data_IF_801271108257
#
_entry.id   IF_801271108257
#
_cell.length_a   1.000
_cell.length_b   1.000
_cell.length_c   1.000
_cell.angle_alpha   90.00
_cell.angle_beta   90.00
_cell.angle_gamma   90.00
#
_symmetry.space_group_name_H-M   'P 1'
#
loop_
_entity.id
_entity.type
_entity.pdbx_description
1 polymer ?
#
# COMPACT_ATOMS: atom_id res chain seq x y z
N UNK A 1 36.90 -19.25 -5.46
CA UNK A 1 35.75 -19.03 -6.33
C UNK A 1 35.36 -19.87 -6.77
N UNK A 2 34.04 -20.99 -6.22
CA UNK A 2 33.65 -21.97 -7.07
C UNK A 2 32.83 -21.28 -8.07
N UNK A 3 32.40 -22.13 -9.14
CA UNK A 3 32.03 -21.78 -10.80
C UNK A 3 30.79 -21.10 -10.50
N UNK A 4 29.65 -21.39 -9.60
CA UNK A 4 28.40 -20.83 -9.29
C UNK A 4 28.61 -19.25 -8.89
N UNK A 5 29.62 -18.79 -8.26
CA UNK A 5 29.86 -17.87 -7.96
C UNK A 5 30.92 -16.54 -8.61
N UNK A 6 31.53 -17.55 -9.86
CA UNK A 6 32.26 -16.84 -10.84
C UNK A 6 30.74 -16.76 -11.95
N UNK A 7 29.59 -17.42 -11.81
CA UNK A 7 28.25 -17.27 -12.57
C UNK A 7 27.39 -15.92 -11.80
N UNK A 8 27.46 -15.60 -10.88
CA UNK A 8 26.85 -14.22 -10.35
C UNK A 8 26.10 -14.62 -8.88
N UNK A 9 26.46 -15.91 -8.50
CA UNK A 9 25.28 -16.46 -7.14
C UNK A 9 26.12 -16.95 -6.38
N UNK A 10 26.18 -16.45 -4.70
CA UNK A 10 26.86 -17.01 -3.34
C UNK A 10 26.34 -17.40 -2.85
N UNK A 11 26.48 -18.79 -2.35
CA UNK A 11 25.27 -19.58 -1.70
C UNK A 11 25.52 -18.89 -0.04
N UNK A 12 26.74 -18.79 0.60
CA UNK A 12 27.21 -17.93 1.41
C UNK A 12 26.61 -17.12 2.39
N UNK A 13 26.70 -16.21 1.10
CA UNK A 13 26.30 -14.84 0.60
C UNK A 13 24.73 -14.86 1.33
N UNK A 14 23.79 -15.93 0.66
CA UNK A 14 22.38 -16.20 0.91
C UNK A 14 22.18 -16.09 1.81
N UNK A 15 22.94 -17.73 2.16
CA UNK A 15 22.42 -18.34 3.54
C UNK A 15 22.86 -16.94 5.12
N UNK A 16 23.66 -15.75 4.81
CA UNK A 16 24.07 -14.87 5.55
C UNK A 16 22.79 -13.78 5.39
N UNK A 17 22.63 -13.75 4.43
CA UNK A 17 21.47 -12.72 4.21
C UNK A 17 20.33 -13.55 5.09
N UNK A 18 19.91 -14.02 5.25
CA UNK A 18 18.38 -15.35 5.79
C UNK A 18 18.73 -15.36 6.90
N UNK A 19 19.83 -15.18 7.25
CA UNK A 19 20.32 -15.50 9.21
C UNK A 19 19.81 -14.06 9.66
N UNK A 20 20.13 -12.83 8.84
CA UNK A 20 20.32 -11.47 9.44
C UNK A 20 19.31 -10.59 9.31
N UNK A 21 17.98 -11.57 8.42
CA UNK A 21 16.64 -11.03 8.11
C UNK A 21 15.55 -11.66 9.31
N UNK A 22 16.15 -12.94 10.18
CA UNK A 22 15.33 -13.70 10.57
C UNK A 22 14.66 -13.32 12.14
N UNK A 23 15.49 -12.41 12.57
CA UNK A 23 14.84 -11.67 13.65
C UNK A 23 13.86 -10.86 13.23
N UNK A 24 13.68 -9.72 12.61
CA UNK A 24 12.73 -9.15 12.20
C UNK A 24 11.45 -9.55 11.48
N UNK A 25 11.98 -10.55 10.73
CA UNK A 25 10.40 -11.57 10.22
C UNK A 25 9.71 -11.88 11.56
N UNK A 26 10.35 -12.68 12.27
CA UNK A 26 10.21 -13.99 13.53
C UNK A 26 9.14 -12.85 14.51
N UNK A 27 9.97 -11.81 14.46
CA UNK A 27 9.20 -10.16 15.62
C UNK A 27 7.88 -9.88 14.97
N UNK A 28 7.64 -10.24 13.85
CA UNK A 28 5.67 -10.30 13.38
C UNK A 28 4.93 -10.74 13.93
N UNK A 29 5.63 -12.11 14.27
CA UNK A 29 4.95 -13.65 14.62
C UNK A 29 4.09 -13.52 15.69
N UNK A 30 2.91 -13.64 15.72
CA UNK A 30 1.51 -13.65 16.66
C UNK A 30 1.49 -15.36 16.85
N UNK A 31 0.85 -15.67 18.20
CA UNK A 31 -0.03 -17.02 18.19
C UNK A 31 -0.57 -18.38 17.66
N UNK A 32 -1.25 -16.78 16.00
CA UNK A 32 -1.67 -17.55 14.94
C UNK A 32 -0.53 -18.10 13.72
N UNK A 33 0.34 -17.78 13.70
CA UNK A 33 1.54 -18.38 13.15
C UNK A 33 1.68 -20.01 13.34
N UNK A 34 1.99 -20.64 12.52
CA UNK A 34 1.86 -22.32 12.30
C UNK A 34 3.16 -22.12 11.23
N UNK A 35 4.44 -23.05 12.02
CA UNK A 35 5.73 -23.35 11.36
C UNK A 35 6.83 -22.63 12.02
N UNK A 36 8.06 -22.51 11.37
CA UNK A 36 9.46 -21.83 11.57
C UNK A 36 9.86 -21.52 10.41
N UNK A 37 10.45 -20.35 11.13
CA UNK A 37 11.63 -19.61 9.98
C UNK A 37 12.72 -20.52 9.55
N UNK A 38 12.78 -20.24 7.74
CA UNK A 38 13.59 -21.45 6.97
C UNK A 38 13.06 -22.36 6.53
N UNK A 39 11.56 -22.73 6.85
CA UNK A 39 10.72 -23.82 6.20
C UNK A 39 10.49 -23.33 4.82
N UNK A 40 10.07 -24.48 4.20
CA UNK A 40 9.26 -24.50 2.76
C UNK A 40 8.07 -23.65 2.56
N UNK A 41 7.20 -23.49 3.76
CA UNK A 41 6.19 -22.33 3.81
C UNK A 41 5.66 -22.23 5.36
N UNK A 42 5.15 -21.10 5.23
CA UNK A 42 4.49 -20.99 7.10
C UNK A 42 3.38 -21.15 6.82
N UNK A 43 2.08 -21.13 7.64
CA UNK A 43 0.92 -20.72 8.14
C UNK A 43 0.60 -19.68 8.93
N UNK A 44 -1.15 -20.06 8.91
CA UNK A 44 -1.22 -18.91 10.02
C UNK A 44 -2.83 -19.55 10.13
N UNK A 45 -3.57 -19.81 11.29
CA UNK A 45 -4.87 -20.13 11.77
C UNK A 45 -5.85 -18.48 11.86
N UNK A 46 -6.53 -19.54 11.33
CA UNK A 46 -7.50 -17.74 11.06
C UNK A 46 -8.21 -17.75 12.40
N UNK A 47 -7.89 -16.48 13.21
CA UNK A 47 -8.35 -16.14 14.16
C UNK A 47 -9.77 -16.28 14.60
N UNK A 48 -10.14 -16.30 16.03
CA UNK A 48 -11.01 -16.96 16.62
C UNK A 48 -12.29 -15.36 16.31
N UNK A 49 -13.61 -16.35 16.25
CA UNK A 49 -14.50 -14.89 16.31
C UNK A 49 -15.10 -15.36 15.34
N UNK A 50 -14.65 -15.36 13.70
CA UNK A 50 -15.14 -16.11 12.82
C UNK A 50 -16.28 -17.21 12.59
N UNK A 51 -17.67 -17.10 11.89
CA UNK A 51 -17.95 -18.03 12.04
C UNK A 51 -18.38 -18.44 10.52
N UNK A 52 -18.06 -17.89 9.57
CA UNK A 52 -17.78 -17.89 8.08
C UNK A 52 -16.97 -17.05 7.48
N UNK A 53 -15.64 -17.65 7.94
CA UNK A 53 -14.55 -16.55 7.74
C UNK A 53 -14.15 -16.70 5.52
N UNK A 54 -14.41 -15.65 4.78
CA UNK A 54 -13.87 -15.76 3.95
C UNK A 54 -12.34 -14.92 3.60
N UNK A 55 -11.75 -15.82 3.08
CA UNK A 55 -9.86 -15.85 2.69
C UNK A 55 -10.16 -14.30 1.51
N UNK A 56 -9.61 -13.40 1.79
CA UNK A 56 -9.11 -12.45 0.30
C UNK A 56 -7.49 -12.67 0.56
N UNK A 57 -7.56 -12.33 -1.17
CA UNK A 57 -5.94 -12.19 -1.58
C UNK A 57 -5.67 -10.76 -2.50
N UNK A 58 -4.61 -11.09 -2.25
CA UNK A 58 -4.25 -9.49 -3.16
C UNK A 58 -2.38 -9.33 -3.45
N UNK A 59 -2.03 -8.96 -4.21
CA UNK A 59 -0.64 -8.76 -4.98
C UNK A 59 -0.04 -7.49 -5.41
N UNK A 60 0.78 -6.80 -4.57
CA UNK A 60 1.21 -5.29 -5.03
C UNK A 60 2.76 -5.22 -5.22
N UNK A 61 2.76 -4.28 -5.73
CA UNK A 61 4.47 -3.48 -5.78
C UNK A 61 4.66 -2.41 -5.40
N UNK A 62 5.93 -1.86 -4.58
CA UNK A 62 6.46 -0.50 -4.37
C UNK A 62 6.23 0.10 -6.51
N UNK A 63 6.93 -0.44 -7.01
CA UNK A 63 6.84 -0.09 -8.48
C UNK A 63 8.50 0.91 -8.43
N UNK A 64 8.12 2.15 -9.70
CA UNK A 64 9.13 3.01 -10.01
C UNK A 64 9.52 3.90 -8.80
N UNK A 65 9.21 4.04 -7.69
CA UNK A 65 9.86 4.70 -6.27
C UNK A 65 11.13 4.09 -5.97
N UNK A 66 11.12 2.86 -6.19
CA UNK A 66 12.40 1.82 -5.68
C UNK A 66 14.04 2.82 -6.44
N UNK A 67 13.46 3.29 -7.72
CA UNK A 67 14.57 4.01 -8.87
C UNK A 67 15.42 4.97 -7.73
N UNK A 68 14.49 6.19 -6.84
CA UNK A 68 14.15 7.02 -6.11
C UNK A 68 15.19 6.75 -5.02
N UNK A 69 14.86 5.50 -4.94
CA UNK A 69 15.61 5.17 -3.19
C UNK A 69 16.75 4.42 -3.63
N UNK A 70 17.30 3.76 -4.77
CA UNK A 70 18.49 3.46 -5.26
C UNK A 70 19.59 4.60 -5.29
N UNK A 71 19.03 5.82 -5.78
CA UNK A 71 19.25 6.95 -6.22
C UNK A 71 19.86 7.37 -5.25
N UNK A 72 19.03 7.62 -4.18
CA UNK A 72 19.32 8.08 -2.65
C UNK A 72 19.96 6.96 -1.49
N UNK A 73 20.06 6.34 -2.22
CA UNK A 73 21.14 5.00 -0.95
C UNK A 73 19.83 4.60 -0.10
N UNK A 74 18.44 5.21 0.18
CA UNK A 74 17.45 5.57 0.71
C UNK A 74 16.45 4.28 1.04
N UNK A 75 16.44 3.29 1.66
CA UNK A 75 15.52 1.91 1.77
C UNK A 75 14.81 1.63 2.72
N UNK A 76 14.85 2.95 4.14
CA UNK A 76 14.01 2.37 5.49
C UNK A 76 12.53 2.94 4.91
N UNK A 77 12.01 3.37 4.09
CA UNK A 77 11.05 3.39 3.79
C UNK A 77 9.75 2.15 3.12
N UNK A 78 10.58 1.56 1.96
CA UNK A 78 10.22 1.08 0.78
C UNK A 78 9.08 -0.22 1.47
N UNK A 79 9.49 -0.84 2.37
CA UNK A 79 9.20 -1.82 3.04
C UNK A 79 8.11 -1.76 3.22
N UNK A 80 7.23 -0.26 4.14
CA UNK A 80 6.48 0.02 4.34
C UNK A 80 5.49 0.44 3.00
N UNK A 81 5.94 1.23 1.96
CA UNK A 81 5.21 1.45 1.11
C UNK A 81 4.77 0.22 0.61
N UNK A 82 5.71 -0.92 0.43
CA UNK A 82 5.41 -2.52 0.07
C UNK A 82 3.56 -2.77 0.65
N UNK A 83 4.01 -3.10 2.13
CA UNK A 83 2.83 -3.42 2.63
C UNK A 83 1.43 -2.66 2.88
N UNK A 84 1.90 -0.97 2.42
CA UNK A 84 0.50 0.00 2.05
C UNK A 84 -0.05 -0.74 1.23
N UNK A 85 0.64 -0.80 0.07
CA UNK A 85 -0.02 -0.75 -0.78
C UNK A 85 -1.14 -2.62 -1.00
N UNK A 86 -0.55 -3.26 -0.11
CA UNK A 86 -1.45 -4.23 -0.54
C UNK A 86 -2.40 -4.88 1.02
N UNK A 87 -2.16 -4.19 2.20
CA UNK A 87 -2.95 -4.31 2.97
C UNK A 87 -3.97 -3.21 3.03
N UNK A 88 -3.82 -2.31 2.39
CA UNK A 88 -4.91 -1.06 2.31
C UNK A 88 -5.85 -1.93 1.02
N UNK A 89 -5.52 -2.36 -0.06
CA UNK A 89 -6.51 -2.97 -0.74
C UNK A 89 -7.29 -4.47 0.03
N UNK A 90 -6.56 -4.78 0.89
CA UNK A 90 -7.64 -5.72 1.79
C UNK A 90 -8.51 -5.22 3.08
N UNK A 91 -8.00 -4.12 3.48
CA UNK A 91 -8.91 -2.80 4.37
C UNK A 91 -10.11 -2.43 3.17
N UNK A 92 -10.17 -2.17 1.94
CA UNK A 92 -11.20 -1.70 1.05
C UNK A 92 -11.96 -2.66 0.53
N UNK A 93 -11.79 -4.38 1.17
CA UNK A 93 -12.94 -5.46 1.27
C UNK A 93 -13.32 -5.46 2.24
N UNK A 94 -12.83 -4.53 3.11
CA UNK A 94 -13.06 -5.07 4.72
C UNK A 94 -12.62 -6.21 5.38
N UNK A 95 -11.65 -6.81 4.66
CA UNK A 95 -10.86 -7.75 5.07
C UNK A 95 -9.53 -7.60 6.11
N UNK A 96 -9.48 -7.94 7.38
CA UNK A 96 -8.94 -8.09 8.50
C UNK A 96 -7.58 -8.60 7.41
N UNK A 97 -5.99 -7.84 7.61
CA UNK A 97 -4.97 -8.42 7.08
C UNK A 97 -4.86 -9.56 8.36
N UNK A 98 -3.76 -10.87 7.68
CA UNK A 98 -3.23 -11.85 8.49
C UNK A 98 -1.87 -11.95 7.90
N UNK A 99 -1.48 -12.07 6.93
CA UNK A 99 -0.54 -12.14 6.77
C UNK A 99 0.28 -11.91 5.12
N UNK A 100 1.49 -11.33 5.43
CA UNK A 100 2.19 -11.19 3.89
C UNK A 100 3.63 -11.87 4.05
N UNK A 101 3.72 -12.27 2.57
CA UNK A 101 4.81 -12.84 2.19
C UNK A 101 5.31 -11.72 0.49
N UNK A 102 6.58 -11.80 0.66
CA UNK A 102 7.26 -10.57 -0.27
C UNK A 102 8.24 -11.75 -1.21
N UNK A 103 8.31 -10.75 -2.24
CA UNK A 103 9.22 -11.36 -3.19
C UNK A 103 10.44 -10.07 -3.53
N UNK A 104 11.58 -10.65 -2.96
CA UNK A 104 12.79 -9.45 -3.32
C UNK A 104 13.66 -9.84 -4.61
N UNK A 105 13.27 -9.53 -5.71
CA UNK A 105 14.82 -9.63 -6.97
C UNK A 105 15.71 -8.36 -7.07
N UNK A 106 16.69 -9.11 -6.80
CA UNK A 106 18.29 -8.09 -6.74
C UNK A 106 18.92 -8.69 -8.19
N UNK A 107 19.48 -7.08 -8.90
CA UNK A 107 20.55 -7.53 -9.61
C UNK A 107 21.75 -8.67 -9.12
N UNK A 108 22.62 -7.80 -7.64
CA UNK A 108 22.83 -8.50 -6.95
C UNK A 108 22.34 -8.46 -5.37
N UNK A 109 23.34 -9.54 -4.61
CA UNK A 109 22.92 -9.06 -3.37
C UNK A 109 23.36 -8.30 -2.51
N UNK A 110 23.11 -7.31 -1.41
CA UNK A 110 23.41 -6.64 -0.73
C UNK A 110 23.20 -6.88 0.51
N UNK A 111 24.18 -7.09 1.48
CA UNK A 111 23.24 -7.48 3.04
C UNK A 111 22.85 -6.70 3.36
N UNK A 112 23.28 -4.86 3.56
CA UNK A 112 22.75 -4.52 4.39
C UNK A 112 21.20 -3.58 4.05
N UNK A 113 21.29 -3.29 2.25
CA UNK A 113 20.50 -2.82 1.94
C UNK A 113 19.16 -4.07 2.04
N UNK A 114 19.47 -4.93 1.63
CA UNK A 114 18.44 -6.13 1.74
C UNK A 114 17.17 -6.60 2.64
N UNK A 115 18.51 -6.33 3.84
CA UNK A 115 18.21 -6.23 5.39
C UNK A 115 17.18 -5.24 5.66
N UNK A 116 17.70 -3.99 5.26
CA UNK A 116 17.04 -3.06 5.35
C UNK A 116 15.86 -3.06 5.11
N UNK A 117 15.99 -3.03 3.95
CA UNK A 117 14.14 -3.52 3.14
C UNK A 117 13.36 -4.27 4.21
N UNK A 118 13.79 -5.92 4.62
CA UNK A 118 13.66 -6.74 5.09
C UNK A 118 12.80 -5.85 6.49
N UNK A 119 13.62 -5.72 7.16
CA UNK A 119 13.17 -4.18 8.34
C UNK A 119 11.89 -3.55 8.05
N UNK A 120 11.87 -2.65 7.29
CA UNK A 120 11.14 -1.84 7.11
C UNK A 120 9.58 -2.74 6.47
N UNK A 121 9.88 -3.80 5.71
CA UNK A 121 8.62 -4.35 5.16
C UNK A 121 7.68 -4.94 6.78
N UNK A 122 8.89 -5.73 7.68
CA UNK A 122 8.49 -6.43 9.00
C UNK A 122 7.96 -5.39 9.66
N UNK A 123 8.22 -3.95 10.14
CA UNK A 123 7.75 -2.60 10.99
C UNK A 123 6.92 -2.56 10.02
N UNK A 124 6.17 -2.91 8.88
CA UNK A 124 4.95 -2.13 8.44
C UNK A 124 4.00 -3.51 8.36
N UNK A 125 4.51 -4.22 8.27
CA UNK A 125 3.33 -5.62 9.04
C UNK A 125 2.90 -5.68 10.52
N UNK A 126 3.75 -4.92 11.34
CA UNK A 126 3.57 -4.98 13.03
C UNK A 126 2.59 -3.11 12.61
N UNK A 127 3.00 -2.36 12.05
CA UNK A 127 1.60 -1.26 11.95
C UNK A 127 0.66 -1.87 11.54
N UNK A 128 0.58 -2.66 10.59
CA UNK A 128 -0.68 -3.41 10.00
C UNK A 128 -1.33 -4.27 11.08
N UNK A 129 -0.44 -5.09 11.84
CA UNK A 129 -0.97 -6.03 12.56
C UNK A 129 -0.97 -7.70 12.02
N UNK A 130 -0.39 -7.58 10.85
CA UNK A 130 -0.13 -8.64 10.52
C UNK A 130 1.43 -9.30 10.43
N UNK A 131 0.91 -10.56 10.03
CA UNK A 131 2.87 -11.62 9.81
C UNK A 131 3.29 -11.66 8.52
N UNK A 132 4.68 -11.24 8.69
CA UNK A 132 5.36 -11.04 7.75
C UNK A 132 5.99 -12.56 7.87
N UNK A 133 5.54 -13.71 7.04
CA UNK A 133 5.19 -15.20 7.41
C UNK A 133 6.60 -15.68 6.63
N UNK A 134 7.18 -14.54 5.70
CA UNK A 134 8.69 -15.08 5.04
C UNK A 134 8.26 -14.24 3.47
N UNK A 135 9.03 -14.99 2.75
CA UNK A 135 9.25 -14.31 1.35
C UNK A 135 10.45 -15.14 0.48
N UNK A 136 10.60 -14.76 -0.83
CA UNK A 136 12.11 -15.05 -1.26
C UNK A 136 12.99 -13.92 -1.92
N UNK A 137 14.38 -13.92 -1.69
CA UNK A 137 15.19 -12.79 -2.43
C UNK A 137 15.74 -14.03 -3.58
N UNK A 138 15.52 -13.25 -4.55
CA UNK A 138 16.38 -13.86 -5.91
C UNK A 138 17.57 -12.61 -6.44
N UNK A 139 18.52 -13.43 -6.45
CA UNK A 139 19.82 -12.81 -7.57
C UNK A 139 19.43 -12.76 -8.97
N UNK A 140 19.34 -11.88 -9.69
CA UNK A 140 19.53 -12.28 -11.31
C UNK A 140 20.33 -11.68 -11.65
N UNK A 141 21.81 -12.18 -11.65
CA UNK A 141 22.80 -11.80 -12.33
C UNK A 141 22.84 -12.24 -13.89
N UNK A 142 22.80 -10.87 -14.85
CA UNK A 142 22.53 -10.44 -16.06
C UNK A 142 21.32 -10.27 -16.65
N UNK A 143 20.18 -10.45 -15.96
CA UNK A 143 18.95 -10.09 -16.22
C UNK A 143 18.75 -8.70 -15.53
N UNK A 144 18.93 -8.31 -14.62
CA UNK A 144 18.92 -6.98 -13.80
C UNK A 144 20.21 -6.25 -13.73
N UNK A 145 20.37 -5.11 -13.40
CA UNK A 145 21.87 -4.26 -13.32
C UNK A 145 21.79 -4.68 -11.77
N UNK A 146 23.50 -4.69 -11.15
CA UNK A 146 23.31 -5.14 -9.96
C UNK A 146 23.12 -4.10 -8.87
N UNK A 147 22.61 -3.10 -9.21
CA UNK A 147 22.06 -2.05 -8.48
C UNK A 147 20.74 -2.15 -8.00
N UNK A 148 20.18 -2.93 -9.49
CA UNK A 148 18.68 -2.90 -9.00
C UNK A 148 17.82 -3.51 -8.43
N UNK A 149 16.68 -3.18 -7.69
CA UNK A 149 15.74 -4.27 -6.75
C UNK A 149 14.71 -3.73 -7.10
N UNK A 150 13.34 -4.73 -7.04
CA UNK A 150 12.16 -4.54 -7.42
C UNK A 150 11.23 -5.52 -6.38
N UNK A 151 10.64 -5.39 -5.85
CA UNK A 151 9.49 -5.29 -4.75
C UNK A 151 8.37 -5.80 -5.12
N UNK A 152 8.09 -7.13 -4.75
CA UNK A 152 6.33 -7.13 -4.56
C UNK A 152 5.95 -8.18 -3.41
N UNK A 153 4.59 -8.09 -2.97
CA UNK A 153 4.21 -9.26 -1.96
C UNK A 153 2.95 -9.34 -2.41
N UNK A 154 2.48 -10.59 -1.35
CA UNK A 154 1.33 -10.97 -1.90
C UNK A 154 0.79 -10.99 0.00
N UNK A 155 -0.78 -9.88 -0.11
CA UNK A 155 -1.08 -10.34 1.24
C UNK A 155 -2.57 -10.64 1.65
N UNK A 156 -2.37 -11.80 2.53
CA UNK A 156 -3.69 -12.49 3.03
C UNK A 156 -4.47 -12.07 4.19
N UNK A 157 -5.78 -11.73 3.82
CA UNK A 157 -6.94 -11.29 4.88
C UNK A 157 -7.94 -12.20 4.92
N UNK A 158 -8.77 -11.45 5.86
CA UNK A 158 -10.01 -12.46 6.62
C UNK A 158 -11.16 -11.45 6.69
N UNK A 159 -12.21 -11.62 6.27
CA UNK A 159 -13.81 -11.14 6.58
C UNK A 159 -14.96 -11.67 7.23
N UNK A 160 -15.73 -11.87 7.85
CA UNK A 160 -17.22 -12.48 7.77
C UNK A 160 -18.08 -12.48 6.24
N UNK A 161 -18.28 -13.68 6.13
CA UNK A 161 -19.20 -13.13 5.26
C UNK A 161 -20.00 -12.82 4.96
N UNK A 162 -20.56 -11.77 4.31
CA UNK A 162 -21.97 -10.87 4.37
C UNK A 162 -21.11 -9.59 5.21
N UNK A 163 -19.84 -9.61 5.59
CA UNK A 163 -19.34 -8.21 6.55
C UNK A 163 -18.37 -7.96 5.59
N UNK A 164 -18.50 -8.33 4.12
CA UNK A 164 -17.19 -7.33 3.13
C UNK A 164 -18.03 -6.03 2.41
N UNK A 165 -17.08 -5.31 2.66
CA UNK A 165 -16.86 -3.56 1.97
C UNK A 165 -17.57 -3.81 0.33
N UNK A 166 -19.06 -3.83 -0.05
CA UNK A 166 -19.12 -4.03 -1.59
C UNK A 166 -19.61 -2.47 -1.89
N UNK A 167 -20.03 -2.30 -3.11
CA UNK A 167 -20.59 -1.24 -4.11
C UNK A 167 -22.23 -1.64 -3.89
N UNK A 168 -22.45 -2.74 -3.34
CA UNK A 168 -23.93 -3.33 -3.73
C UNK A 168 -24.48 -2.36 -2.65
N UNK A 169 -23.98 -2.04 -1.50
CA UNK A 169 -24.67 -1.58 -0.28
C UNK A 169 -24.87 0.05 -0.70
N UNK A 170 -24.12 0.66 -1.10
CA UNK A 170 -24.12 2.10 -1.42
C UNK A 170 -25.55 3.05 -2.31
N UNK A 171 -25.94 3.69 -1.67
CA UNK A 171 -26.67 4.48 -2.18
C UNK A 171 -26.94 6.43 -2.73
N UNK A 172 -27.66 6.81 -3.34
CA UNK A 172 -27.50 7.74 -3.72
C UNK A 172 -28.07 8.59 -2.29
N UNK A 173 -27.01 10.12 -2.41
CA UNK A 173 -26.95 11.17 -0.74
C UNK A 173 -26.25 10.21 -0.02
N UNK A 174 -25.73 9.17 -0.14
CA UNK A 174 -24.23 9.12 1.14
C UNK A 174 -23.29 9.38 0.94
N UNK A 175 -22.55 10.04 1.99
CA UNK A 175 -21.41 11.00 1.89
C UNK A 175 -19.62 9.82 1.32
N UNK A 176 -18.86 10.79 0.55
CA UNK A 176 -17.65 10.44 0.79
C UNK A 176 -16.90 10.88 1.89
N UNK A 177 -16.14 10.49 2.79
CA UNK A 177 -15.00 10.24 3.61
C UNK A 177 -14.25 10.00 3.23
N UNK A 178 -12.92 10.62 2.85
CA UNK A 178 -11.49 10.89 2.69
C UNK A 178 -10.36 10.96 3.96
N UNK A 179 -9.54 10.15 3.78
CA UNK A 179 -8.34 10.02 4.55
C UNK A 179 -7.31 10.48 3.95
N UNK A 180 -6.80 11.93 4.91
CA UNK A 180 -5.31 12.38 4.62
C UNK A 180 -4.37 11.63 4.29
N UNK A 181 -4.14 12.04 3.27
CA UNK A 181 -2.09 11.33 2.68
C UNK A 181 -1.36 12.35 2.93
N UNK A 182 -0.28 12.43 3.34
CA UNK A 182 0.70 13.76 3.61
C UNK A 182 1.70 13.19 1.84
N UNK A 183 1.50 12.56 1.10
CA UNK A 183 2.71 12.37 0.28
C UNK A 183 2.03 11.58 -1.03
N UNK A 184 2.92 11.29 -2.06
CA UNK A 184 2.43 10.72 -2.99
C UNK A 184 2.44 9.17 -3.13
N UNK A 185 2.64 8.44 -1.66
CA UNK A 185 2.84 7.38 -1.57
C UNK A 185 3.32 6.56 -2.46
N UNK A 186 3.15 5.42 -3.42
CA UNK A 186 3.68 4.85 -4.06
C UNK A 186 3.87 4.91 -5.68
N UNK A 187 2.79 6.07 -5.36
CA UNK A 187 2.24 6.32 -7.36
C UNK A 187 2.93 7.32 -8.18
N UNK A 188 2.67 7.28 -9.41
CA UNK A 188 3.15 8.23 -9.90
C UNK A 188 5.00 9.01 -10.55
N UNK A 189 5.62 7.82 -9.86
CA UNK A 189 7.02 8.51 -10.04
C UNK A 189 7.73 8.22 -11.10
N UNK A 190 7.22 7.52 -11.81
CA UNK A 190 7.91 7.46 -13.85
C UNK A 190 7.39 8.68 -13.77
N UNK A 191 6.40 9.98 -13.76
CA UNK A 191 6.32 10.80 -13.64
C UNK A 191 6.93 12.06 -13.01
N UNK A 192 6.68 11.80 -11.74
CA UNK A 192 7.83 12.78 -10.87
C UNK A 192 9.48 12.67 -11.50
N UNK A 193 10.16 11.11 -12.31
CA UNK A 193 11.17 11.26 -12.44
C UNK A 193 11.68 11.98 -13.64
N UNK A 194 10.89 11.65 -14.50
CA UNK A 194 10.52 12.48 -15.83
C UNK A 194 11.00 13.92 -15.86
N UNK A 195 9.61 14.98 -15.08
CA UNK A 195 9.17 16.31 -14.89
C UNK A 195 10.62 16.89 -13.76
N UNK A 196 11.08 16.33 -12.94
CA UNK A 196 12.26 16.70 -12.32
C UNK A 196 13.24 16.50 -12.60
N UNK A 197 13.62 15.60 -13.70
CA UNK A 197 15.03 14.86 -13.84
C UNK A 197 16.25 14.84 -13.32
N UNK A 198 17.05 15.55 -13.33
CA UNK A 198 18.17 15.59 -11.87
C UNK A 198 17.64 16.55 -10.68
N UNK A 199 16.89 17.71 -10.96
CA UNK A 199 16.44 18.35 -9.25
C UNK A 199 16.19 17.05 -8.49
N UNK A 200 15.26 16.22 -9.17
CA UNK A 200 14.78 14.90 -8.22
C UNK A 200 15.56 14.48 -7.25
N UNK A 201 16.92 14.69 -6.87
CA UNK A 201 17.92 14.68 -5.77
C UNK A 201 17.82 15.73 -4.80
N UNK A 202 17.22 16.88 -5.13
CA UNK A 202 17.45 18.21 -4.00
C UNK A 202 15.63 17.55 -3.10
N UNK A 203 14.96 16.58 -3.78
CA UNK A 203 13.72 16.32 -3.17
C UNK A 203 13.59 15.10 -2.46
N UNK A 204 14.81 14.19 -2.50
CA UNK A 204 14.40 12.87 -1.67
C UNK A 204 13.59 12.93 -0.85
N UNK A 205 14.01 13.84 -0.13
CA UNK A 205 13.39 13.83 1.51
C UNK A 205 11.78 13.98 1.46
N UNK A 206 11.42 14.67 0.74
CA UNK A 206 9.80 15.15 0.12
C UNK A 206 9.42 13.47 -0.19
N UNK A 207 9.91 13.38 -1.12
CA UNK A 207 9.46 12.32 -2.34
C UNK A 207 9.61 10.92 -1.33
N UNK A 208 10.49 10.56 -0.55
CA UNK A 208 11.27 9.40 -0.33
C UNK A 208 9.96 8.62 1.29
N UNK A 209 9.67 10.14 1.67
CA UNK A 209 8.63 9.55 2.99
C UNK A 209 7.37 8.63 2.67
N UNK A 210 7.71 7.48 3.46
CA UNK A 210 6.75 6.69 3.08
C UNK A 210 5.37 6.92 3.13
N UNK A 211 4.49 5.53 2.80
CA UNK A 211 3.25 5.53 2.99
C UNK A 211 2.80 5.63 4.26
N UNK A 212 1.12 5.82 4.79
CA UNK A 212 0.33 5.61 5.69
C UNK A 212 -0.62 4.46 4.71
N UNK A 213 -0.07 3.72 6.33
CA UNK A 213 -0.91 2.50 6.37
C UNK A 213 -2.42 2.76 6.94
N UNK A 214 -3.41 2.96 6.25
CA UNK A 214 -4.72 2.63 6.55
C UNK A 214 -5.71 1.80 6.91
N UNK A 215 -5.16 0.29 6.64
CA UNK A 215 -6.03 -0.66 6.96
C UNK A 215 -6.34 -0.61 8.33
N UNK A 216 -5.82 -0.84 9.74
CA UNK A 216 -6.01 -0.52 10.79
C UNK A 216 -7.53 0.36 11.26
N UNK A 217 -7.27 1.55 10.86
CA UNK A 217 -7.81 2.89 10.69
C UNK A 217 -9.23 2.45 10.10
N UNK A 218 -9.04 2.12 8.58
CA UNK A 218 -10.10 2.02 8.38
C UNK A 218 -11.23 0.10 8.33
N UNK A 219 -10.69 -0.07 9.21
CA UNK A 219 -11.75 -1.68 9.94
C UNK A 219 -12.38 -1.16 11.10
N UNK A 220 -11.42 -0.07 11.74
CA UNK A 220 -11.81 0.26 12.55
C UNK A 220 -13.25 1.25 12.66
N UNK A 221 -13.20 2.09 11.13
CA UNK A 221 -14.09 3.00 11.15
C UNK A 221 -15.26 2.34 10.41
N UNK A 222 -15.04 0.69 9.16
CA UNK A 222 -15.97 -0.24 9.31
C UNK A 222 -16.93 -0.79 10.16
N UNK A 223 -15.79 -1.13 11.51
CA UNK A 223 -16.30 -1.80 12.24
C UNK A 223 -17.65 -1.01 12.77
N UNK A 224 -17.86 0.42 12.74
CA UNK A 224 -19.48 1.07 13.42
C UNK A 224 -20.19 0.31 12.57
N UNK A 225 -20.32 -0.07 10.96
CA UNK A 225 -21.14 -0.34 10.61
C UNK A 225 -21.25 1.00 9.76
N UNK A 226 -21.16 2.27 9.77
CA UNK A 226 -21.87 3.51 9.00
C UNK A 226 -21.23 3.54 7.08
N UNK A 227 -19.51 2.44 7.43
CA UNK A 227 -19.10 2.48 5.65
C UNK A 227 -20.02 1.32 5.20
N UNK A 228 -20.04 1.56 3.81
CA UNK A 228 -20.77 1.01 2.76
C UNK A 228 -19.74 0.27 1.69
N UNK A 229 -19.00 0.87 1.52
CA UNK A 229 -18.17 0.59 0.55
C UNK A 229 -17.10 1.46 0.95
N UNK A 230 -15.39 1.15 -0.02
CA UNK A 230 -14.46 1.64 0.53
C UNK A 230 -13.36 1.79 -1.47
N UNK A 231 -12.33 2.50 -0.97
CA UNK A 231 -11.91 2.81 -2.48
C UNK A 231 -10.11 3.17 -1.75
N UNK A 232 -9.02 2.58 -2.15
CA UNK A 232 -7.82 2.62 -1.90
C UNK A 232 -7.33 3.53 -2.87
N UNK A 233 -6.71 4.75 -3.08
CA UNK A 233 -6.66 5.36 -3.69
C UNK A 233 -4.99 5.44 -4.46
N UNK A 234 -4.93 4.72 -4.94
CA UNK A 234 -3.80 4.56 -5.74
C UNK A 234 -3.45 4.75 -7.22
N UNK A 235 -2.53 4.89 -7.72
CA UNK A 235 -2.54 5.17 -9.51
C UNK A 235 -4.13 5.77 -10.08
N UNK A 236 -4.02 6.18 -10.41
CA UNK A 236 -5.54 6.58 -11.23
C UNK A 236 -5.81 7.68 -10.34
N UNK A 237 -5.36 8.26 -9.29
CA UNK A 237 -5.97 9.01 -8.13
C UNK A 237 -7.77 9.22 -8.20
N UNK A 238 -8.40 9.87 -7.56
CA UNK A 238 -9.74 9.74 -6.97
C UNK A 238 -10.84 9.03 -7.92
N UNK A 239 -10.65 9.79 -9.33
CA UNK A 239 -11.21 9.93 -10.41
C UNK A 239 -11.38 8.30 -10.92
N UNK A 240 -10.11 7.92 -10.60
CA UNK A 240 -9.86 6.11 -11.07
C UNK A 240 -10.27 5.10 -10.51
N UNK A 241 -10.20 5.38 -9.15
CA UNK A 241 -10.48 4.51 -7.70
C UNK A 241 -11.97 4.28 -7.03
N UNK A 242 -12.09 5.47 -7.05
CA UNK A 242 -13.49 6.22 -6.29
C UNK A 242 -14.71 4.97 -6.95
N UNK A 243 -14.74 5.27 -8.27
CA UNK A 243 -15.57 4.92 -8.98
C UNK A 243 -15.86 3.06 -8.86
N UNK A 244 -14.52 2.42 -8.30
CA UNK A 244 -14.80 0.74 -7.76
C UNK A 244 -15.13 0.20 -7.23
N UNK A 245 -15.80 1.46 -6.16
CA UNK A 245 -16.18 1.06 -4.81
C UNK A 245 -17.61 1.97 -5.04
N UNK A 246 -18.47 1.87 -6.45
CA UNK A 246 -19.64 2.27 -6.79
C UNK A 246 -20.54 1.45 -7.51
N UNK A 247 -21.72 1.00 -7.46
CA UNK A 247 -22.79 0.23 -7.79
C UNK A 247 -22.99 1.02 -9.85
N UNK A 248 -23.27 0.38 -10.58
CA UNK A 248 -24.11 1.03 -11.66
C UNK A 248 -24.99 2.05 -11.83
N UNK A 249 -24.60 3.16 -12.21
CA UNK A 249 -26.19 4.36 -12.55
C UNK A 249 -25.19 4.87 -11.08
N UNK A 250 -24.84 5.02 -10.05
CA UNK A 250 -24.32 5.86 -9.23
C UNK A 250 -22.82 6.82 -9.91
N UNK A 251 -22.52 7.46 -9.35
CA UNK A 251 -21.44 8.82 -9.29
C UNK A 251 -21.05 9.60 -8.38
N UNK A 252 -19.88 10.15 -8.38
CA UNK A 252 -19.36 11.30 -7.34
C UNK A 252 -19.71 12.83 -7.65
N UNK A 253 -19.99 13.18 -6.57
CA UNK A 253 -19.15 14.91 -6.61
C UNK A 253 -18.10 14.76 -5.31
N UNK A 254 -16.72 15.36 -5.71
CA UNK A 254 -15.64 15.48 -4.77
C UNK A 254 -15.32 17.27 -4.50
N UNK A 255 -15.60 17.88 -3.82
CA UNK A 255 -14.88 19.01 -3.68
C UNK A 255 -13.45 18.84 -3.34
N UNK A 256 -12.97 19.25 -3.58
CA UNK A 256 -11.27 19.50 -4.01
C UNK A 256 -10.70 20.37 -3.17
N UNK A 257 -11.44 21.60 -2.48
CA UNK A 257 -11.38 22.54 -1.23
C UNK A 257 -11.64 22.16 0.21
N UNK A 258 -12.00 20.75 0.12
CA UNK A 258 -12.47 20.17 1.28
C UNK A 258 -11.08 19.90 2.49
N UNK A 259 -9.72 19.43 1.65
CA UNK A 259 -8.54 19.42 2.47
C UNK A 259 -7.66 20.38 1.75
N UNK A 260 -6.15 20.24 2.45
CA UNK A 260 -5.05 20.97 2.00
C UNK A 260 -4.15 19.90 1.45
N UNK A 261 -3.92 20.54 0.07
CA UNK A 261 -2.98 20.29 -0.59
C UNK A 261 -1.93 19.82 -0.28
N UNK A 262 -0.72 18.87 -0.05
CA UNK A 262 0.53 18.41 0.40
C UNK A 262 1.47 19.15 -0.53
N UNK A 263 2.39 19.46 0.31
CA UNK A 263 3.69 20.31 -0.65
C UNK A 263 4.19 19.82 -2.11
N UNK A 264 3.86 18.51 -1.78
CA UNK A 264 4.35 17.85 -2.99
C UNK A 264 3.75 17.57 -4.67
N UNK A 265 2.66 18.38 -4.36
CA UNK A 265 1.70 18.32 -5.66
C UNK A 265 2.24 19.93 -5.93
N UNK A 266 2.67 20.67 -5.13
CA UNK A 266 2.59 22.22 -5.68
C UNK A 266 4.35 22.13 -6.31
N UNK A 267 5.19 21.61 -5.61
CA UNK A 267 6.04 20.92 -6.51
C UNK A 267 6.11 20.55 -7.96
N UNK A 268 5.13 19.96 -8.52
CA UNK A 268 5.23 19.09 -9.45
C UNK A 268 3.98 19.79 -10.25
N UNK A 269 3.27 20.93 -9.83
CA UNK A 269 2.51 21.74 -10.82
C UNK A 269 3.63 22.76 -11.06
N UNK A 270 4.66 23.36 -10.10
CA UNK A 270 5.55 24.44 -10.81
C UNK A 270 6.65 23.46 -11.83
N UNK A 271 6.82 22.04 -11.52
CA UNK A 271 7.11 21.67 -12.61
C UNK A 271 6.29 21.55 -14.02
N UNK A 272 5.08 21.93 -14.02
CA UNK A 272 4.59 21.98 -15.45
C UNK A 272 3.65 20.74 -15.34
N UNK A 273 3.46 19.87 -14.52
CA UNK A 273 2.40 19.06 -14.44
C UNK A 273 0.73 19.80 -14.07
N UNK A 274 0.08 19.51 -15.25
CA UNK A 274 -1.41 19.89 -15.59
C UNK A 274 -2.28 19.41 -14.21
N UNK A 275 -3.17 20.46 -13.69
CA UNK A 275 -4.02 19.75 -12.50
C UNK A 275 -4.93 18.90 -12.84
N UNK A 276 -5.61 18.40 -14.36
CA UNK A 276 -6.40 17.39 -14.63
C UNK A 276 -5.28 16.07 -14.82
N UNK A 277 -4.30 16.41 -15.00
CA UNK A 277 -3.02 15.47 -14.94
C UNK A 277 -2.71 14.70 -13.36
N UNK A 278 -2.48 15.88 -12.78
CA UNK A 278 -2.46 15.39 -11.35
C UNK A 278 -3.48 14.10 -10.78
N UNK A 279 -4.72 14.85 -10.69
CA UNK A 279 -5.62 14.31 -10.42
C UNK A 279 -5.95 12.93 -11.16
N UNK A 280 -5.38 12.43 -11.86
CA UNK A 280 -5.28 11.32 -12.77
C UNK A 280 -4.19 10.52 -12.71
N UNK A 281 -3.29 10.72 -11.99
CA UNK A 281 -2.09 10.31 -12.11
C UNK A 281 -2.03 9.72 -10.11
N UNK A 282 -2.21 11.11 -9.29
CA UNK A 282 -1.76 10.97 -7.65
C UNK A 282 -2.91 10.95 -6.78
N UNK A 283 -2.98 10.93 -5.87
CA UNK A 283 -3.88 11.32 -5.02
C UNK A 283 -4.25 11.97 -4.16
N UNK A 284 -3.74 13.40 -4.54
CA UNK A 284 -3.62 14.80 -4.29
C UNK A 284 -4.16 15.02 -2.84
N UNK A 285 -3.64 14.30 -1.92
CA UNK A 285 -3.57 14.66 -0.25
C UNK A 285 -4.91 13.36 -0.02
N UNK A 286 -5.30 12.88 -0.77
CA UNK A 286 -6.41 11.70 -0.06
C UNK A 286 -5.77 10.32 -0.50
N UNK A 287 -5.61 9.60 0.54
CA UNK A 287 -5.10 7.76 0.38
C UNK A 287 -6.00 7.41 0.59
N UNK A 288 -7.53 7.29 0.82
CA UNK A 288 -8.35 6.42 0.73
C UNK A 288 -9.66 7.49 1.10
N UNK A 289 -10.80 6.64 0.10
CA UNK A 289 -12.04 6.81 -0.08
C UNK A 289 -13.11 6.19 0.93
N UNK A 290 -13.72 6.24 1.80
CA UNK A 290 -14.97 5.56 2.08
C UNK A 290 -16.42 6.29 1.63
N UNK A 291 -17.28 5.38 1.34
CA UNK A 291 -18.81 5.43 1.28
C UNK A 291 -19.51 5.63 2.25
N UNK A 292 -20.28 6.08 3.28
CA UNK A 292 -20.53 6.51 4.21
C UNK A 292 -21.96 6.70 4.31
N UNK A 293 -23.09 5.87 5.19
CA UNK A 293 -24.43 6.78 5.76
C UNK A 293 -24.40 7.79 6.01
N UNK A 294 -25.37 8.78 5.31
CA UNK A 294 -25.46 10.01 5.50
C UNK A 294 -25.63 10.40 6.87
N UNK A 295 -26.86 9.52 7.59
CA UNK A 295 -26.87 9.56 8.89
C UNK A 295 -25.96 8.99 10.24
N UNK A 296 -24.86 8.52 9.65
CA UNK A 296 -24.23 7.91 10.53
C UNK A 296 -22.65 8.46 10.15
N UNK A 297 -22.33 9.28 9.70
CA UNK A 297 -20.96 10.11 8.90
C UNK A 297 -20.34 10.67 10.37
N UNK A 298 -20.81 10.89 11.45
CA UNK A 298 -20.32 11.33 12.16
C UNK A 298 -19.35 10.09 13.26
N UNK A 299 -20.11 8.73 13.29
CA UNK A 299 -19.23 7.72 13.71
C UNK A 299 -17.67 7.44 12.37
N UNK A 300 -17.68 7.57 11.41
CA UNK A 300 -16.67 7.66 10.65
C UNK A 300 -15.46 8.89 10.79
N UNK A 301 -16.20 10.70 10.52
CA UNK A 301 -15.46 11.49 10.78
C UNK A 301 -14.67 11.57 12.50
N UNK A 302 -15.64 11.41 13.18
CA UNK A 302 -15.06 11.39 14.69
C UNK A 302 -13.61 10.29 14.74
N UNK A 303 -13.62 9.51 13.66
CA UNK A 303 -12.09 8.65 13.74
C UNK A 303 -10.75 9.30 13.14
N UNK A 304 -10.89 10.04 12.23
CA UNK A 304 -10.00 11.60 11.66
C UNK A 304 -9.99 11.41 10.10
N UNK A 305 -11.51 10.56 9.58
CA UNK A 305 -12.18 11.18 8.19
C UNK A 305 -13.07 12.39 8.14
N UNK A 306 -12.55 12.98 7.14
CA UNK A 306 -13.31 14.55 6.42
C UNK A 306 -14.37 14.29 5.69
N UNK A 307 -15.78 14.80 5.38
CA UNK A 307 -16.62 14.54 4.47
C UNK A 307 -15.86 15.41 3.40
N UNK A 308 -15.64 14.90 1.97
CA UNK A 308 -14.57 15.03 0.92
C UNK A 308 -16.44 15.19 -0.16
N UNK A 309 -16.79 14.88 -0.25
CA UNK A 309 -18.42 14.65 -1.20
C UNK A 309 -19.32 13.84 -1.08
N UNK A 310 -20.03 13.92 -1.80
CA UNK A 310 -20.94 12.80 -1.79
C UNK A 310 -21.65 12.14 -3.22
N UNK A 311 -22.12 11.10 -2.78
CA UNK A 311 -22.83 9.76 -3.93
C UNK A 311 -24.27 10.66 -4.56
N UNK A 312 -24.33 10.63 -6.05
CA UNK A 312 -25.17 11.26 -6.77
C UNK A 312 -25.83 9.97 -7.70
N UNK A 313 -27.00 10.27 -8.62
CA UNK A 313 -27.17 9.87 -9.43
C UNK A 313 -26.13 9.77 -10.96
N UNK A 314 -25.54 9.32 -11.48
CA UNK A 314 -24.94 9.17 -12.93
C UNK A 314 -23.90 7.92 -12.69
N UNK A 315 -22.41 8.46 -13.25
CA UNK A 315 -21.57 7.47 -13.40
C UNK A 315 -20.25 8.67 -13.49
N UNK A 316 -19.09 7.52 -12.75
CA UNK A 316 -17.47 8.86 -12.57
C UNK A 316 -17.51 9.62 -11.32
N UNK A 317 -15.88 10.32 -11.44
CA UNK A 317 -16.45 11.14 -10.32
C UNK A 317 -16.29 12.31 -11.04
N UNK A 318 -16.90 13.49 -10.32
CA UNK A 318 -17.04 14.87 -10.65
C UNK A 318 -15.93 15.79 -10.02
N UNK A 319 -15.06 16.14 -10.22
CA UNK A 319 -14.26 17.25 -9.14
C UNK A 319 -14.60 18.47 -9.51
N UNK A 320 -14.81 19.15 -8.00
CA UNK A 320 -15.28 20.59 -7.97
C UNK A 320 -14.28 21.57 -7.41
#
# INVERSE_FOLDING_TARGET
MTSYQRAGVDLESAEAHVRRIADAVTATWGPNVVGSFGGFAAGITIPEGYRRPVLMLTTDGVGTKLELARRAGRWEGVGRDLVAMCVDDLAAAGARPLALVDYMAVGRLDGDRDRTIVESIAAGCEAAGCALLGGETAEHPGVMDPGAVDLAAAALGVVEAGEELTPSSVRAGDLVVGLASPNLRSNGFSLVREVLGDEVEDHFDLLLDPSVIYAPLVLEMAATGAVRSAAHVTGGGIPGNLPRALPEGLGAVVDTSTWERPPVFDLLEECGVTRDEMFRVFNMGIGFCLVVDADRVEDVTGLGGSVIGEIVLGSGVRLQ
#
